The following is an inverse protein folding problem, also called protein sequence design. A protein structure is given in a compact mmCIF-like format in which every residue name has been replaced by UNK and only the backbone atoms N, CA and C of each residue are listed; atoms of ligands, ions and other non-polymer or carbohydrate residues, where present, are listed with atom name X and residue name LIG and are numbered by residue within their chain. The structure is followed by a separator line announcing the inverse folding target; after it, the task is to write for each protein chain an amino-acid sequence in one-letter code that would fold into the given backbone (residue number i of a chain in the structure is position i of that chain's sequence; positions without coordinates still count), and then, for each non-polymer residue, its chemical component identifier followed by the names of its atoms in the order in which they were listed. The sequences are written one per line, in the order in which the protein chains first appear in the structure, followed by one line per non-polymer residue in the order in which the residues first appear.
data_IF_029176096955
#
_entry.id   IF_029176096955
#
_cell.length_a   1.000
_cell.length_b   1.000
_cell.length_c   1.000
_cell.angle_alpha   90.00
_cell.angle_beta   90.00
_cell.angle_gamma   90.00
#
_symmetry.space_group_name_H-M   'P 1'
#
loop_
_entity.id
_entity.type
_entity.pdbx_description
1 polymer ?
#
# COMPACT_ATOMS: atom_id res chain seq x y z
N UNK A 1 16.78 3.99 3.14
CA UNK A 1 15.44 4.02 2.55
C UNK A 1 13.98 4.70 2.08
N UNK A 2 14.06 4.96 1.01
CA UNK A 2 13.01 6.05 1.45
C UNK A 2 10.95 5.52 1.22
N UNK A 3 10.56 5.59 2.18
CA UNK A 3 9.30 5.72 2.35
C UNK A 3 8.65 6.73 1.82
N UNK A 4 7.07 6.86 1.06
CA UNK A 4 6.38 7.70 0.70
C UNK A 4 4.84 6.97 0.94
N UNK A 5 3.84 7.90 1.62
CA UNK A 5 2.56 7.69 1.79
C UNK A 5 1.28 8.68 1.72
N UNK A 6 0.41 8.78 1.13
CA UNK A 6 -0.67 9.46 0.80
C UNK A 6 -1.80 9.45 0.55
N UNK A 7 -2.69 10.05 1.04
CA UNK A 7 -4.20 9.45 0.37
C UNK A 7 -4.70 9.98 -0.84
N UNK A 8 -5.32 8.97 -1.81
CA UNK A 8 -5.61 9.37 -2.95
C UNK A 8 -6.91 8.84 -3.28
N UNK A 9 -7.39 9.76 -4.34
CA UNK A 9 -8.84 9.69 -4.59
C UNK A 9 -8.66 8.44 -6.31
N UNK A 10 -8.14 7.99 -6.46
CA UNK A 10 -7.93 7.10 -7.89
C UNK A 10 -8.64 6.31 -7.72
N UNK A 11 -9.32 5.54 -6.54
CA UNK A 11 -9.54 4.34 -7.14
C UNK A 11 -9.59 3.36 -7.50
N UNK A 12 -9.89 2.26 -8.46
CA UNK A 12 -9.32 1.36 -9.34
C UNK A 12 -8.25 1.30 -10.07
N UNK A 13 -8.60 2.80 -10.79
CA UNK A 13 -6.90 3.26 -11.57
C UNK A 13 -5.89 2.96 -10.77
N UNK A 14 -5.49 3.72 -9.46
CA UNK A 14 -4.59 3.44 -8.94
C UNK A 14 -4.12 2.20 -8.65
N UNK A 15 -5.29 1.01 -8.65
CA UNK A 15 -4.96 -0.51 -7.82
C UNK A 15 -3.98 -0.91 -9.34
N UNK A 16 -5.05 -0.69 -10.25
CA UNK A 16 -4.13 -1.13 -11.67
C UNK A 16 -3.18 -0.65 -12.01
N UNK A 17 -2.75 0.34 -11.44
CA UNK A 17 -1.21 1.01 -11.44
C UNK A 17 0.00 0.48 -10.73
N UNK A 18 -1.18 -0.16 -9.64
CA UNK A 18 0.08 -0.83 -8.67
C UNK A 18 0.23 -2.99 -9.32
N UNK A 19 -0.77 -3.46 -10.07
CA UNK A 19 -0.68 -4.60 -10.35
C UNK A 19 -0.59 -4.40 -11.47
N UNK A 20 -0.24 -3.60 -12.36
CA UNK A 20 0.47 -3.50 -13.66
C UNK A 20 -0.75 -3.80 -14.71
N UNK A 21 -1.96 -3.81 -13.96
CA UNK A 21 -3.07 -3.70 -15.16
C UNK A 21 -3.10 -2.39 -15.81
N UNK A 22 -2.68 -1.39 -16.04
CA UNK A 22 -2.70 -0.17 -16.38
C UNK A 22 -2.44 -0.18 -17.86
N UNK A 23 -3.22 0.50 -18.74
CA UNK A 23 -2.50 0.12 -19.97
C UNK A 23 -1.16 1.29 -20.40
N UNK A 24 -0.73 1.95 -19.70
CA UNK A 24 0.38 2.91 -19.27
C UNK A 24 1.55 2.45 -18.62
N UNK A 25 1.04 0.88 -18.71
CA UNK A 25 2.73 -0.18 -17.89
C UNK A 25 3.35 -0.65 -19.13
N UNK A 26 4.05 -0.44 -19.52
CA UNK A 26 5.39 -0.96 -21.01
C UNK A 26 5.83 -2.20 -20.72
N UNK A 27 5.85 -2.50 -19.08
CA UNK A 27 7.06 -3.88 -18.66
C UNK A 27 5.98 -4.56 -17.44
N UNK A 28 4.44 -5.41 -17.69
CA UNK A 28 4.00 -5.54 -16.72
C UNK A 28 4.71 -7.13 -16.11
N UNK A 29 5.43 -7.32 -16.94
CA UNK A 29 6.40 -8.60 -16.64
C UNK A 29 7.24 -8.23 -15.30
N UNK A 30 8.07 -6.97 -15.23
CA UNK A 30 8.62 -6.48 -14.24
C UNK A 30 7.98 -6.18 -12.84
N UNK A 31 6.36 -6.28 -12.79
CA UNK A 31 5.07 -6.50 -11.69
C UNK A 31 5.49 -7.27 -11.13
N UNK A 32 5.50 -7.98 -9.76
CA UNK A 32 5.31 -8.96 -8.97
C UNK A 32 4.48 -8.87 -8.08
N UNK A 33 3.38 -9.64 -7.22
CA UNK A 33 2.35 -9.54 -6.43
C UNK A 33 3.19 -10.08 -5.43
N UNK A 34 3.36 -9.34 -4.02
CA UNK A 34 4.09 -10.05 -2.49
C UNK A 34 3.13 -10.60 -1.84
N UNK A 35 1.78 -9.54 -1.30
CA UNK A 35 1.00 -10.56 -0.72
C UNK A 35 0.02 -9.19 -0.74
N UNK A 36 -1.10 -9.97 -0.35
CA UNK A 36 -2.80 -9.20 -0.07
C UNK A 36 -2.79 -9.57 1.43
N UNK A 37 -3.25 -8.69 2.24
CA UNK A 37 -4.40 -8.61 3.79
C UNK A 37 -5.11 -8.50 3.68
N UNK A 38 -5.95 -9.33 4.15
CA UNK A 38 -7.98 -9.35 4.62
C UNK A 38 -8.38 -9.26 3.17
N UNK A 39 -7.77 -9.73 2.30
CA UNK A 39 -8.38 -10.17 0.45
C UNK A 39 -8.56 -11.33 0.26
N UNK A 40 -9.18 -11.75 0.03
CA UNK A 40 -9.48 -13.27 -0.81
C UNK A 40 -7.80 -13.44 -1.82
N UNK A 41 -7.63 -14.70 -2.01
CA UNK A 41 -6.33 -14.87 -2.87
C UNK A 41 -6.69 -14.56 -4.30
N UNK A 42 -5.78 -13.86 -5.05
CA UNK A 42 -5.71 -13.94 -6.38
C UNK A 42 -6.73 -13.12 -7.26
N UNK A 43 -6.90 -12.24 -6.70
CA UNK A 43 -7.98 -11.23 -6.65
C UNK A 43 -6.77 -9.97 -8.19
N UNK A 44 -7.63 -9.70 -9.12
CA UNK A 44 -7.64 -8.71 -9.99
C UNK A 44 -7.96 -7.27 -9.44
N UNK A 45 -7.31 -6.49 -10.16
CA UNK A 45 -7.52 -4.86 -9.66
C UNK A 45 -9.57 -5.05 -9.03
N UNK A 46 -9.70 -4.99 -10.27
CA UNK A 46 -11.45 -5.18 -9.94
C UNK A 46 -12.26 -5.77 -8.35
N UNK A 47 -11.43 -7.34 -8.26
CA UNK A 47 -11.26 -8.04 -7.39
C UNK A 47 -11.44 -7.37 -6.47
N UNK A 48 -10.08 -6.42 -6.16
CA UNK A 48 -9.72 -6.25 -4.66
C UNK A 48 -10.52 -4.81 -4.41
N UNK A 49 -10.52 -3.80 -5.71
CA UNK A 49 -11.59 -2.60 -5.81
C UNK A 49 -12.59 -3.05 -5.03
N UNK A 50 -13.46 -3.97 -5.36
CA UNK A 50 -14.93 -4.02 -5.46
C UNK A 50 -15.14 -4.59 -3.91
N UNK A 51 -13.69 -5.31 -3.18
CA UNK A 51 -13.42 -5.88 -1.67
C UNK A 51 -13.55 -4.65 -0.44
N UNK A 52 -12.99 -3.80 -1.43
CA UNK A 52 -12.80 -2.40 -0.76
C UNK A 52 -13.62 -1.79 -0.76
N UNK A 53 -14.29 -1.57 -1.85
CA UNK A 53 -15.81 -0.49 -1.75
C UNK A 53 -17.05 -1.32 -0.84
N UNK A 54 -16.81 -2.51 -0.46
CA UNK A 54 -17.87 -3.48 0.46
C UNK A 54 -17.28 -2.92 1.55
N UNK A 55 -16.19 -2.62 2.44
CA UNK A 55 -15.91 -1.47 3.50
C UNK A 55 -16.11 -0.61 3.02
N UNK A 56 -16.24 0.30 2.34
CA UNK A 56 -15.85 1.90 2.15
C UNK A 56 -17.49 2.33 1.99
N UNK A 57 -18.75 1.16 1.90
CA UNK A 57 -19.65 1.07 1.69
C UNK A 57 -20.42 2.54 2.48
N UNK A 58 -20.29 2.06 4.23
CA UNK A 58 -20.80 3.62 4.97
C UNK A 58 -20.15 4.72 4.68
N UNK A 59 -19.18 4.77 4.08
CA UNK A 59 -18.45 6.29 4.21
C UNK A 59 -18.88 6.70 2.67
N UNK A 60 -19.40 7.12 1.82
CA UNK A 60 -19.77 7.38 0.41
C UNK A 60 -19.46 8.82 0.05
N UNK A 61 -18.99 9.77 1.33
CA UNK A 61 -18.42 11.20 0.95
C UNK A 61 -16.88 11.13 0.90
N UNK A 62 -16.61 10.22 1.26
CA UNK A 62 -14.79 10.02 1.70
C UNK A 62 -14.17 10.14 0.23
N UNK A 63 -13.44 11.17 -0.37
CA UNK A 63 -13.22 11.34 -1.10
C UNK A 63 -11.66 10.84 -1.37
N UNK A 64 -10.82 10.86 -0.65
CA UNK A 64 -9.33 10.79 -0.40
C UNK A 64 -9.36 8.86 0.14
N UNK A 65 -10.26 7.87 -1.03
CA UNK A 65 -10.56 6.22 -0.01
C UNK A 65 -9.35 5.35 0.18
N UNK A 66 -8.21 5.84 -0.78
CA UNK A 66 -6.96 4.75 -0.64
C UNK A 66 -5.63 5.43 0.13
N UNK A 67 -4.96 4.92 0.80
CA UNK A 67 -3.69 5.44 0.97
C UNK A 67 -3.04 4.53 -0.38
N UNK A 68 -2.18 5.09 -0.61
CA UNK A 68 -1.15 5.25 -1.64
C UNK A 68 0.77 4.93 -0.56
N UNK A 69 1.16 3.42 -0.72
CA UNK A 69 2.82 3.76 -0.12
C UNK A 69 3.66 3.22 -0.86
N UNK A 70 4.67 3.84 -1.17
CA UNK A 70 5.76 3.36 -2.08
C UNK A 70 7.05 2.86 -0.54
N UNK A 71 7.66 2.04 -1.24
CA UNK A 71 8.81 1.63 -0.24
C UNK A 71 10.30 1.49 -1.18
N UNK A 72 11.14 2.29 -1.07
CA UNK A 72 12.37 2.36 -1.47
C UNK A 72 13.62 1.88 -1.11
N UNK A 73 13.60 0.31 -0.62
CA UNK A 73 15.38 0.35 0.07
C UNK A 73 16.33 0.71 -1.04
N UNK A 74 17.39 0.43 -0.54
CA UNK A 74 18.42 0.71 -1.38
C UNK A 74 18.52 -0.97 -2.06
N UNK A 75 19.04 -0.48 -3.20
CA UNK A 75 19.80 -1.69 -4.44
C UNK A 75 20.58 -2.35 -3.79
N UNK A 76 21.33 -2.28 -2.95
CA UNK A 76 22.49 -3.27 -2.71
C UNK A 76 21.82 -3.75 -1.56
N UNK A 77 20.98 -3.25 -0.45
CA UNK A 77 20.42 -4.45 0.80
C UNK A 77 19.83 -5.18 -0.25
N UNK A 78 18.79 -4.94 -1.08
CA UNK A 78 17.77 -5.73 -1.41
C UNK A 78 18.25 -6.81 -2.40
N UNK A 79 19.53 -6.56 -3.06
CA UNK A 79 20.13 -7.52 -3.93
C UNK A 79 20.03 -8.54 -4.15
N UNK A 80 19.77 -9.56 -3.06
CA UNK A 80 19.24 -10.88 -3.17
C UNK A 80 17.75 -11.23 -2.75
N UNK A 81 17.11 -10.23 -2.19
CA UNK A 81 15.92 -10.26 -2.00
C UNK A 81 15.25 -11.25 -2.32
N UNK A 82 14.71 -12.70 -1.78
CA UNK A 82 13.53 -13.28 -2.62
C UNK A 82 12.16 -12.66 -2.31
N UNK A 83 10.98 -12.98 -2.76
CA UNK A 83 9.57 -12.51 -2.53
C UNK A 83 9.26 -12.75 -0.87
N UNK A 84 9.41 -13.72 -0.47
CA UNK A 84 9.82 -13.84 0.98
C UNK A 84 10.28 -12.94 1.86
N UNK A 85 11.47 -11.97 1.28
CA UNK A 85 12.42 -11.22 1.60
C UNK A 85 11.29 -9.60 1.85
N UNK A 86 11.04 -9.51 0.48
CA UNK A 86 10.15 -8.17 0.14
C UNK A 86 8.86 -8.54 1.25
N UNK A 87 8.09 -9.70 1.11
CA UNK A 87 6.97 -9.85 2.33
C UNK A 87 7.56 -9.50 3.43
N UNK A 88 8.65 -9.75 4.07
CA UNK A 88 9.19 -9.47 5.99
C UNK A 88 9.74 -8.16 5.69
N UNK A 89 10.15 -7.41 4.76
CA UNK A 89 10.12 -6.33 5.04
C UNK A 89 9.03 -5.41 5.23
N UNK A 90 8.00 -5.47 4.34
CA UNK A 90 6.84 -5.05 4.20
C UNK A 90 6.64 -5.08 5.75
N UNK A 91 6.11 -5.92 6.07
CA UNK A 91 5.89 -6.52 7.52
C UNK A 91 6.33 -5.38 8.72
N UNK A 92 7.53 -5.14 8.66
CA UNK A 92 8.65 -5.13 9.75
C UNK A 92 8.05 -3.11 9.58
N UNK A 93 8.06 -2.83 8.29
CA UNK A 93 7.79 -1.02 7.90
C UNK A 93 6.59 -0.98 8.56
N UNK A 94 5.46 -2.00 8.09
CA UNK A 94 4.12 -1.69 8.38
C UNK A 94 4.13 -1.75 10.04
N UNK A 95 4.13 -3.06 10.84
CA UNK A 95 4.31 -2.75 12.34
C UNK A 95 4.81 -1.50 12.56
N UNK A 96 6.36 -0.86 12.33
CA UNK A 96 6.60 0.48 12.75
C UNK A 96 5.97 1.28 12.35
N UNK A 97 5.11 1.65 11.18
CA UNK A 97 4.46 2.40 10.66
C UNK A 97 2.97 3.35 11.42
N UNK A 98 2.45 1.83 12.23
CA UNK A 98 1.26 1.53 12.62
C UNK A 98 1.54 2.27 14.40
N UNK A 99 2.98 2.17 14.52
CA UNK A 99 3.14 2.69 15.57
C UNK A 99 3.54 4.48 16.33
N UNK A 100 3.84 4.38 14.97
CA UNK A 100 3.67 6.28 15.09
C UNK A 100 2.86 7.19 15.57
N UNK A 101 3.11 7.99 16.25
CA UNK A 101 2.09 9.15 16.34
C UNK A 101 3.00 10.41 15.85
N UNK A 102 1.75 11.37 14.98
CA UNK A 102 3.01 12.53 14.90
C UNK A 102 2.50 13.68 15.97
N UNK A 103 3.31 14.57 16.44
CA UNK A 103 3.32 15.32 17.53
C UNK A 103 3.53 16.44 16.70
N UNK A 104 2.90 17.80 17.21
CA UNK A 104 3.72 18.92 17.05
C UNK A 104 4.42 19.44 17.79
N UNK A 105 5.04 20.88 17.43
CA UNK A 105 6.18 20.97 18.11
C UNK A 105 6.25 21.49 19.61
N UNK A 106 5.12 21.43 20.30
CA UNK A 106 4.69 21.09 21.77
C UNK A 106 4.80 19.77 22.56
N UNK A 107 4.69 18.85 21.37
CA UNK A 107 4.74 17.59 22.05
C UNK A 107 2.72 17.00 22.06
N UNK A 108 2.33 17.96 21.33
CA UNK A 108 0.64 17.53 21.44
C UNK A 108 0.93 16.64 20.27
N UNK A 109 -0.05 15.43 20.15
CA UNK A 109 -0.10 14.47 19.40
C UNK A 109 -1.88 14.90 18.25
N UNK A 110 -1.43 15.42 17.42
CA UNK A 110 -1.96 15.96 16.06
C UNK A 110 -2.51 14.53 15.46
N UNK A 111 -2.16 13.54 15.30
CA UNK A 111 -2.57 12.46 14.68
C UNK A 111 -2.15 11.19 15.15
N UNK A 112 -3.65 10.13 15.35
CA UNK A 112 -2.85 9.18 16.11
C UNK A 112 -2.23 7.88 15.18
N UNK A 113 -2.68 6.76 15.91
CA UNK A 113 -1.61 5.69 15.35
C UNK A 113 -2.82 5.64 14.06
N UNK A 114 -2.40 4.94 13.16
CA UNK A 114 -2.55 4.30 12.12
C UNK A 114 -2.72 2.63 12.22
N UNK A 115 -3.90 2.04 11.68
CA UNK A 115 -4.19 0.68 11.81
C UNK A 115 -4.02 -0.19 10.51
N UNK A 116 -3.53 -0.45 9.85
CA UNK A 116 -3.06 -0.86 8.24
C UNK A 116 -2.86 -2.14 8.17
N UNK A 117 -2.36 -2.54 9.22
CA UNK A 117 -2.51 -4.05 9.71
C UNK A 117 -3.58 -4.80 8.95
N UNK A 118 -4.80 -3.96 9.92
CA UNK A 118 -6.33 -4.40 9.72
C UNK A 118 -6.96 -3.93 8.77
N UNK A 119 -6.43 -3.24 7.83
CA UNK A 119 -7.17 -2.72 6.59
C UNK A 119 -6.60 -3.66 5.36
N UNK A 120 -7.59 -3.61 4.45
CA UNK A 120 -7.51 -4.35 3.12
C UNK A 120 -6.34 -3.91 2.53
N UNK A 121 -5.33 -5.03 2.30
CA UNK A 121 -4.08 -3.91 1.23
C UNK A 121 -3.62 -4.73 0.59
N UNK A 122 -3.29 -4.66 -0.45
CA UNK A 122 -2.21 -4.81 -1.48
C UNK A 122 -0.75 -4.84 -2.07
N UNK A 123 0.21 -5.46 -2.07
CA UNK A 123 1.65 -5.26 -2.40
C UNK A 123 2.21 -5.73 -3.27
N UNK A 124 2.93 -4.93 -4.08
CA UNK A 124 3.55 -5.49 -5.43
C UNK A 124 4.88 -4.80 -5.49
N UNK A 125 5.71 -5.50 -6.20
CA UNK A 125 7.18 -5.40 -6.33
C UNK A 125 7.08 -4.51 -7.61
N UNK A 126 7.61 -3.62 -8.14
CA UNK A 126 7.65 -2.73 -9.41
C UNK A 126 9.44 -2.76 -9.27
N UNK A 127 9.66 -3.18 -10.50
CA UNK A 127 11.43 -3.25 -11.42
C UNK A 127 11.96 -2.21 -12.03
N UNK A 128 11.01 -1.60 -12.81
CA UNK A 128 10.74 -1.30 -13.98
C UNK A 128 10.99 0.36 -14.18
N UNK A 129 11.31 0.58 -12.97
CA UNK A 129 11.60 2.15 -12.46
C UNK A 129 12.74 2.72 -13.27
N UNK A 130 13.37 3.62 -13.56
CA UNK A 130 14.49 4.65 -13.88
C UNK A 130 15.47 4.42 -12.73
N UNK A 131 16.51 3.68 -14.21
CA UNK A 131 17.72 2.76 -12.82
C UNK A 131 17.33 1.29 -12.69
N UNK A 132 16.35 0.65 -12.78
CA UNK A 132 15.97 -0.46 -12.44
C UNK A 132 16.27 -0.70 -10.76
N UNK A 133 15.72 0.20 -9.91
CA UNK A 133 15.68 -0.01 -8.42
C UNK A 133 14.31 -1.08 -8.06
N UNK A 134 14.68 -1.65 -7.64
CA UNK A 134 13.46 -2.53 -6.88
C UNK A 134 12.40 -1.50 -6.21
N UNK A 135 11.31 -1.96 -5.97
CA UNK A 135 10.48 -0.51 -5.06
C UNK A 135 8.93 -1.07 -4.35
N UNK A 136 8.39 -1.42 -3.23
CA UNK A 136 7.17 -1.71 -3.41
C UNK A 136 5.68 -0.50 -3.54
N UNK A 137 5.05 -1.20 -3.89
CA UNK A 137 3.97 -0.51 -4.37
C UNK A 137 2.57 -1.15 -3.13
N UNK A 138 2.50 0.00 -2.47
CA UNK A 138 0.80 -0.57 -1.87
C UNK A 138 -0.37 0.16 -2.10
N UNK A 139 -1.40 -0.55 -1.93
CA UNK A 139 -2.96 0.03 -1.83
C UNK A 139 -3.74 -0.52 -0.60
N UNK A 140 -3.15 0.48 0.27
CA UNK A 140 -4.35 0.28 1.28
C UNK A 140 -5.92 1.23 1.27
N UNK A 141 -6.58 0.03 2.02
CA UNK A 141 -8.36 0.63 2.05
C UNK A 141 -7.87 1.62 3.06
N UNK A 142 -8.64 2.92 3.35
CA UNK A 142 -7.83 3.83 4.32
C UNK A 142 -9.19 3.59 5.40
N UNK A 143 -10.13 2.96 5.28
CA UNK A 143 -10.77 2.06 6.56
C UNK A 143 -10.52 0.84 6.79
N UNK A 144 -10.23 1.04 7.99
CA UNK A 144 -9.95 -0.35 8.73
C UNK A 144 -11.21 -1.50 8.54
N UNK A 145 -11.64 -2.33 8.99
CA UNK A 145 -12.14 -3.58 9.47
C UNK A 145 -13.01 -3.41 10.60
N UNK A 146 -12.32 -2.49 11.47
CA UNK A 146 -13.24 -2.05 12.77
C UNK A 146 -13.73 -0.63 12.13
N UNK A 147 -13.66 0.08 11.53
CA UNK A 147 -14.47 1.39 10.96
C UNK A 147 -13.84 2.11 11.53
N UNK A 148 -12.03 1.94 11.48
CA UNK A 148 -11.60 3.59 12.03
C UNK A 148 -10.62 3.80 10.36
N UNK A 149 -11.11 5.20 10.49
CA UNK A 149 -10.04 6.36 9.38
C UNK A 149 -9.10 6.16 9.45
N UNK A 150 -7.79 5.67 8.87
CA UNK A 150 -6.47 6.03 8.68
C UNK A 150 -6.38 7.55 8.29
N UNK A 151 -5.47 8.02 9.02
CA UNK A 151 -5.29 9.46 8.77
C UNK A 151 -3.89 9.67 8.61
#
# INVERSE_FOLDING_TARGET
MIAKAKAISHGINGIRYITGESHNKKHPEKIHRIMDNLLPSHLDAMGIWNSMLFTLSAYKNMKNSLIRIELSPSAEHTKYFTPADWKDLWLEFLAEFDKQKIQDKNGKIISNQTHLMNSKHTVWLHTESNGGVPHLHCAVCRVDENGNINN
#
